data_IF_549748854818
#
_entry.id   IF_549748854818
#
_cell.length_a   1.000
_cell.length_b   1.000
_cell.length_c   1.000
_cell.angle_alpha   90.00
_cell.angle_beta   90.00
_cell.angle_gamma   90.00
#
_symmetry.space_group_name_H-M   'P 1'
#
loop_
_entity.id
_entity.type
_entity.pdbx_description
1 polymer ?
#
# COMPACT_ATOMS: atom_id res chain seq x y z
N UNK A 1 34.24 0.97 1.15
CA UNK A 1 33.92 -0.18 2.16
C UNK A 1 32.70 -0.76 1.67
N UNK A 2 32.67 -1.80 1.54
CA UNK A 2 31.25 -2.71 0.68
C UNK A 2 30.59 -3.01 2.06
N UNK A 3 29.19 -2.33 1.66
CA UNK A 3 27.79 -2.46 2.95
C UNK A 3 27.30 -3.82 3.28
N UNK A 4 27.76 -4.60 4.71
CA UNK A 4 27.59 -5.88 5.06
C UNK A 4 25.83 -5.53 4.97
N UNK A 5 25.15 -6.88 4.02
CA UNK A 5 23.84 -6.96 2.98
C UNK A 5 23.54 -7.66 4.59
N UNK A 6 22.16 -6.99 4.81
CA UNK A 6 21.13 -7.21 5.89
C UNK A 6 21.36 -8.89 5.57
N UNK A 7 21.09 -9.84 6.26
CA UNK A 7 21.28 -11.14 6.15
C UNK A 7 19.60 -11.69 6.64
N UNK A 8 18.77 -11.67 6.24
CA UNK A 8 17.40 -12.02 6.20
C UNK A 8 17.47 -13.13 7.06
N UNK A 9 16.85 -13.07 8.23
CA UNK A 9 16.80 -14.49 9.08
C UNK A 9 16.04 -15.65 8.11
N UNK A 10 15.88 -16.90 8.31
CA UNK A 10 16.04 -18.00 7.73
C UNK A 10 14.57 -18.06 7.66
N UNK A 11 13.94 -17.75 9.37
CA UNK A 11 12.52 -17.68 9.73
C UNK A 11 12.18 -16.53 8.48
N UNK A 12 12.32 -15.47 8.56
CA UNK A 12 11.72 -14.49 8.25
C UNK A 12 11.76 -14.87 6.30
N UNK A 13 12.43 -15.77 5.43
CA UNK A 13 12.67 -16.08 3.97
C UNK A 13 11.08 -17.18 4.53
N UNK A 14 11.21 -18.21 5.32
CA UNK A 14 10.61 -19.38 5.47
C UNK A 14 9.00 -19.06 5.45
N UNK A 15 8.61 -17.85 6.11
CA UNK A 15 7.62 -17.18 6.41
C UNK A 15 7.02 -16.33 5.26
N UNK A 16 7.79 -15.86 4.52
CA UNK A 16 7.44 -15.09 3.20
C UNK A 16 7.41 -16.71 1.85
N UNK A 17 7.90 -17.21 1.85
CA UNK A 17 7.38 -18.67 1.01
C UNK A 17 6.28 -19.45 1.58
N UNK A 18 6.10 -19.74 2.64
CA UNK A 18 5.09 -20.25 3.10
C UNK A 18 3.69 -19.33 2.93
N UNK A 19 3.43 -17.97 3.32
CA UNK A 19 2.75 -17.34 2.76
C UNK A 19 2.01 -17.04 1.33
N UNK A 20 2.85 -17.71 0.50
CA UNK A 20 1.75 -18.37 -0.62
C UNK A 20 0.74 -19.28 -0.59
N UNK A 21 0.88 -20.19 0.44
CA UNK A 21 0.27 -21.70 0.79
C UNK A 21 -0.81 -20.86 1.65
N UNK A 22 -2.47 -21.33 0.38
CA UNK A 22 -3.71 -21.54 0.83
C UNK A 22 -3.36 -22.40 1.95
N UNK A 23 -4.69 -22.14 2.71
CA UNK A 23 -5.18 -23.43 4.15
C UNK A 23 -4.72 -22.91 5.17
N UNK A 24 -4.50 -22.51 6.55
CA UNK A 24 -4.29 -22.37 7.59
C UNK A 24 -3.30 -23.74 8.32
N UNK A 25 -3.87 -24.72 7.94
CA UNK A 25 -3.48 -26.17 8.05
C UNK A 25 -2.62 -26.51 7.23
N UNK A 26 -2.51 -26.33 6.11
CA UNK A 26 -1.33 -26.67 4.88
C UNK A 26 -0.13 -25.53 4.45
N UNK A 27 -0.37 -24.35 5.42
CA UNK A 27 0.87 -23.37 5.11
C UNK A 27 1.48 -23.49 6.53
N UNK A 28 1.14 -23.97 7.48
CA UNK A 28 1.52 -24.55 9.09
C UNK A 28 2.04 -25.62 8.28
N UNK A 29 1.50 -26.80 7.91
CA UNK A 29 2.55 -28.19 7.58
C UNK A 29 3.52 -28.37 6.72
N UNK A 30 3.27 -26.69 5.63
CA UNK A 30 4.44 -26.43 4.84
C UNK A 30 5.12 -25.94 5.35
N UNK A 31 4.96 -24.80 6.39
CA UNK A 31 6.05 -24.23 7.23
C UNK A 31 6.68 -24.71 8.47
N UNK A 32 5.89 -26.03 8.58
CA UNK A 32 6.83 -27.02 9.73
C UNK A 32 7.66 -27.46 8.97
N UNK A 33 7.14 -28.10 7.53
CA UNK A 33 8.01 -28.57 6.87
C UNK A 33 9.29 -28.58 6.21
N UNK A 34 9.22 -26.99 5.68
CA UNK A 34 10.32 -26.29 5.61
C UNK A 34 11.50 -26.41 6.75
N UNK A 35 10.96 -25.68 7.65
CA UNK A 35 11.61 -25.53 9.20
C UNK A 35 12.50 -27.14 9.27
N UNK A 36 11.20 -27.87 9.66
CA UNK A 36 12.03 -29.51 9.56
C UNK A 36 12.74 -29.65 8.72
N UNK A 37 12.58 -29.49 7.52
CA UNK A 37 13.91 -30.17 6.33
C UNK A 37 15.05 -29.01 6.22
N UNK A 38 14.75 -27.54 6.35
CA UNK A 38 15.93 -26.87 7.42
C UNK A 38 16.80 -27.31 8.27
N UNK A 39 16.45 -27.74 9.03
CA UNK A 39 17.01 -27.72 10.39
C UNK A 39 17.26 -29.61 10.34
N UNK A 40 16.64 -30.44 9.56
CA UNK A 40 17.38 -31.22 9.15
C UNK A 40 18.34 -31.16 8.48
N UNK A 41 18.44 -30.49 7.16
CA UNK A 41 19.57 -30.12 6.30
C UNK A 41 20.87 -29.68 7.34
N UNK A 42 20.49 -28.85 8.04
CA UNK A 42 21.47 -28.59 9.22
C UNK A 42 22.13 -28.94 10.02
N UNK A 43 21.17 -30.14 10.77
CA UNK A 43 21.94 -31.50 11.47
C UNK A 43 22.37 -32.36 10.90
N UNK A 44 21.85 -33.16 9.60
CA UNK A 44 22.05 -33.93 8.36
C UNK A 44 23.47 -33.22 7.66
N UNK A 45 23.85 -31.90 7.28
CA UNK A 45 24.53 -31.35 6.62
C UNK A 45 26.07 -31.73 7.88
N UNK A 46 26.13 -31.49 8.94
CA UNK A 46 26.79 -31.75 10.12
C UNK A 46 27.10 -33.40 10.79
N UNK A 47 25.89 -34.16 10.21
CA UNK A 47 26.54 -35.70 10.42
C UNK A 47 26.76 -35.89 8.86
N UNK A 48 26.19 -35.39 7.39
CA UNK A 48 27.09 -36.33 6.62
C UNK A 48 28.37 -35.44 5.96
N UNK A 49 28.50 -34.13 6.92
CA UNK A 49 30.61 -34.08 6.42
C UNK A 49 31.19 -35.25 7.08
N UNK A 50 30.47 -36.07 8.06
CA UNK A 50 31.47 -37.26 8.65
C UNK A 50 31.00 -38.52 7.74
N UNK A 51 29.91 -38.49 6.96
CA UNK A 51 29.40 -39.83 6.78
C UNK A 51 28.85 -39.97 5.16
N UNK A 52 29.81 -40.56 4.31
CA UNK A 52 29.36 -40.62 3.05
C UNK A 52 28.04 -40.87 2.00
N UNK A 53 28.47 -39.80 1.17
CA UNK A 53 28.14 -40.26 -0.28
C UNK A 53 26.73 -41.12 -1.14
N UNK A 54 26.29 -41.80 -0.32
CA UNK A 54 24.92 -43.11 -0.50
C UNK A 54 23.67 -42.24 -0.57
N UNK A 55 23.67 -41.31 0.14
CA UNK A 55 21.70 -40.50 0.15
C UNK A 55 21.38 -39.56 -1.01
N UNK A 56 21.91 -40.11 -2.00
CA UNK A 56 21.88 -39.02 -3.56
C UNK A 56 20.61 -38.68 -3.83
N UNK A 57 19.64 -39.76 -4.22
CA UNK A 57 18.99 -39.83 -5.00
C UNK A 57 17.49 -40.31 -4.65
N UNK A 58 17.29 -40.21 -3.52
CA UNK A 58 15.82 -39.89 -2.63
C UNK A 58 15.73 -38.18 -2.25
N UNK A 59 17.16 -37.67 -1.83
CA UNK A 59 16.87 -36.27 -1.69
C UNK A 59 16.95 -35.78 -2.88
N UNK A 60 17.64 -35.87 -3.92
CA UNK A 60 17.04 -35.20 -5.51
C UNK A 60 15.66 -35.65 -5.83
N UNK A 61 14.95 -36.92 -6.03
CA UNK A 61 13.46 -36.79 -6.30
C UNK A 61 12.48 -35.48 -5.31
N UNK A 62 13.05 -35.74 -3.91
CA UNK A 62 12.08 -35.04 -3.43
C UNK A 62 12.08 -33.14 -3.46
N UNK A 63 14.02 -32.77 -3.77
CA UNK A 63 14.44 -31.92 -4.47
C UNK A 63 13.57 -31.26 -5.47
N UNK A 64 13.70 -31.93 -6.59
CA UNK A 64 12.72 -32.01 -7.94
C UNK A 64 11.63 -32.33 -7.44
N UNK A 65 10.53 -32.95 -6.94
CA UNK A 65 9.63 -32.62 -6.43
C UNK A 65 9.13 -30.92 -5.63
N UNK A 66 10.09 -30.84 -5.10
CA UNK A 66 9.84 -29.13 -4.40
C UNK A 66 9.91 -28.36 -5.60
N UNK A 67 11.01 -28.28 -6.30
CA UNK A 67 11.12 -27.57 -7.24
C UNK A 67 10.38 -27.07 -8.61
N UNK A 68 9.54 -28.70 -9.02
CA UNK A 68 8.42 -28.51 -9.58
C UNK A 68 6.95 -28.42 -9.07
N UNK A 69 6.86 -27.95 -7.31
CA UNK A 69 5.53 -27.37 -6.98
C UNK A 69 5.96 -26.24 -6.91
N UNK A 70 7.54 -25.19 -6.09
CA UNK A 70 7.87 -24.35 -6.16
C UNK A 70 7.85 -23.49 -8.00
N UNK A 71 7.84 -24.12 -8.81
CA UNK A 71 7.78 -23.56 -10.21
C UNK A 71 6.33 -23.48 -10.16
N UNK A 72 5.52 -24.17 -10.09
CA UNK A 72 4.33 -24.34 -10.39
C UNK A 72 3.29 -23.53 -9.36
N UNK A 73 3.41 -23.30 -8.36
CA UNK A 73 3.14 -22.23 -7.38
C UNK A 73 3.46 -20.67 -7.74
N UNK A 74 5.17 -21.04 -8.33
CA UNK A 74 5.88 -19.49 -8.70
C UNK A 74 4.92 -19.01 -10.06
N UNK A 75 4.25 -20.41 -11.42
CA UNK A 75 3.33 -20.01 -12.35
C UNK A 75 2.37 -19.33 -12.38
N UNK A 76 1.68 -19.47 -10.63
CA UNK A 76 0.56 -18.88 -10.70
C UNK A 76 0.35 -17.52 -9.95
N UNK A 77 -0.52 -16.79 -11.24
CA UNK A 77 -0.38 -15.50 -10.99
C UNK A 77 -1.32 -15.01 -9.53
N UNK A 78 -0.59 -13.91 -9.49
CA UNK A 78 -0.62 -13.06 -8.10
C UNK A 78 -2.17 -13.29 -7.53
N UNK A 79 -2.97 -12.90 -8.55
CA UNK A 79 -4.53 -13.26 -8.55
C UNK A 79 -5.07 -14.60 -8.55
N UNK A 80 -4.84 -15.38 -8.77
CA UNK A 80 -5.02 -16.93 -7.91
C UNK A 80 -4.79 -17.53 -6.83
N UNK A 81 -3.04 -17.15 -6.31
CA UNK A 81 -2.42 -17.42 -4.95
C UNK A 81 -3.39 -16.40 -3.79
N UNK A 82 -4.09 -15.30 -4.25
CA UNK A 82 -4.92 -14.43 -3.44
C UNK A 82 -6.11 -14.74 -3.31
N UNK A 83 -6.56 -15.22 -4.52
CA UNK A 83 -8.11 -15.97 -4.19
C UNK A 83 -8.50 -17.36 -3.40
N UNK A 84 -7.29 -17.96 -4.12
CA UNK A 84 -7.37 -19.10 -3.42
C UNK A 84 -6.98 -19.01 -1.49
N UNK A 85 -6.69 -18.20 -1.24
CA UNK A 85 -5.99 -17.83 0.27
C UNK A 85 -7.38 -16.87 0.86
N UNK A 86 -7.84 -15.93 0.06
CA UNK A 86 -9.56 -15.79 0.24
C UNK A 86 -10.42 -16.86 0.63
N UNK A 87 -10.75 -18.24 -0.50
CA UNK A 87 -11.09 -19.08 -0.18
C UNK A 87 -10.87 -19.90 1.52
N UNK A 88 -9.95 -20.15 1.62
CA UNK A 88 -8.94 -21.09 2.91
C UNK A 88 -9.40 -19.71 4.14
N UNK A 89 -9.33 -18.82 3.86
CA UNK A 89 -9.69 -17.94 5.30
C UNK A 89 -11.21 -18.33 5.95
N UNK A 90 -11.93 -19.09 5.22
CA UNK A 90 -13.59 -19.63 5.49
C UNK A 90 -14.08 -18.27 5.41
N UNK A 91 -14.97 -18.24 7.21
CA UNK A 91 -16.18 -17.15 7.06
C UNK A 91 -15.55 -16.55 8.42
N UNK A 92 -14.73 -16.52 8.87
CA UNK A 92 -14.10 -16.28 10.09
C UNK A 92 -14.15 -14.40 9.77
N UNK A 93 -14.70 -13.35 10.83
CA UNK A 93 -14.86 -11.93 10.86
C UNK A 93 -13.03 -12.06 11.08
N UNK A 94 -12.42 -10.84 10.17
CA UNK A 94 -10.88 -10.30 10.19
C UNK A 94 -10.68 -9.08 10.59
N UNK A 95 -11.49 -8.17 10.36
CA UNK A 95 -11.31 -6.88 10.83
C UNK A 95 -12.21 -6.29 11.89
N UNK A 96 -12.03 -6.18 13.30
CA UNK A 96 -12.69 -5.80 14.26
C UNK A 96 -12.04 -4.25 14.69
N UNK A 97 -12.80 -3.70 15.04
CA UNK A 97 -13.08 -2.37 16.18
C UNK A 97 -12.24 -2.55 17.20
N UNK A 98 -11.33 -2.43 17.34
CA UNK A 98 -10.31 -2.51 19.08
C UNK A 98 -9.78 -1.21 19.48
N UNK A 99 -9.27 -0.37 18.85
CA UNK A 99 -8.19 1.06 18.86
C UNK A 99 -9.30 2.19 19.61
N UNK A 100 -9.08 2.90 20.21
CA UNK A 100 -10.01 4.55 20.96
C UNK A 100 -10.20 5.06 19.23
N UNK A 101 -8.56 5.15 18.92
CA UNK A 101 -8.59 5.93 17.58
C UNK A 101 -8.36 4.91 17.09
N UNK A 102 -9.35 4.96 15.94
CA UNK A 102 -9.26 3.74 14.71
C UNK A 102 -8.56 3.64 13.66
N UNK A 103 -7.51 2.92 13.54
CA UNK A 103 -6.92 2.80 12.26
C UNK A 103 -8.03 2.34 10.56
N UNK A 104 -8.29 3.20 9.88
CA UNK A 104 -9.14 2.92 9.35
C UNK A 104 -8.51 3.12 7.61
N UNK A 105 -8.65 1.80 6.94
CA UNK A 105 -8.01 2.06 5.45
C UNK A 105 -8.97 2.24 4.67
N UNK A 106 -8.71 3.39 3.67
CA UNK A 106 -9.91 3.65 2.57
C UNK A 106 -9.24 3.57 1.56
N UNK A 107 -9.89 3.26 0.29
CA UNK A 107 -9.60 2.98 -0.96
C UNK A 107 -11.00 3.31 -1.56
N UNK A 108 -11.00 3.03 -3.23
CA UNK A 108 -11.89 3.64 -3.96
C UNK A 108 -11.58 2.62 -5.57
N UNK A 109 -12.86 2.40 -5.96
CA UNK A 109 -12.44 1.31 -7.17
C UNK A 109 -14.07 2.16 -8.30
N UNK A 110 -13.64 1.84 -9.44
CA UNK A 110 -14.87 1.99 -10.46
C UNK A 110 -14.56 0.53 -11.05
N UNK A 111 -15.89 0.98 -12.34
CA UNK A 111 -16.53 -0.76 -13.00
C UNK A 111 -15.68 -1.37 -13.36
N UNK A 112 -14.39 -0.76 -14.28
CA UNK A 112 -13.80 -1.76 -14.89
C UNK A 112 -12.68 -2.51 -13.92
N UNK A 113 -12.31 -1.97 -12.93
CA UNK A 113 -10.97 -2.34 -11.74
C UNK A 113 -11.98 -2.95 -11.08
N UNK A 114 -13.58 -2.83 -10.57
CA UNK A 114 -14.12 -3.68 -9.43
C UNK A 114 -14.00 -5.34 -9.25
N UNK A 115 -13.98 -5.85 -10.25
CA UNK A 115 -14.04 -7.38 -10.87
C UNK A 115 -12.97 -8.49 -9.94
N UNK A 116 -11.46 -7.55 -10.25
CA UNK A 116 -10.12 -7.79 -9.69
C UNK A 116 -9.65 -7.55 -8.36
N UNK A 117 -10.45 -6.13 -7.75
CA UNK A 117 -10.60 -5.92 -6.62
C UNK A 117 -10.00 -6.93 -5.10
N UNK A 118 -10.37 -8.20 -5.29
CA UNK A 118 -10.66 -8.85 -4.20
C UNK A 118 -9.18 -9.37 -3.76
N UNK A 119 -7.97 -9.38 -5.28
CA UNK A 119 -6.69 -9.33 -4.60
C UNK A 119 -5.99 -7.97 -3.69
N UNK A 120 -6.60 -6.99 -4.12
CA UNK A 120 -6.01 -6.01 -3.15
C UNK A 120 -6.72 -6.18 -2.04
N UNK A 121 -7.65 -6.22 -2.06
CA UNK A 121 -8.65 -6.38 -0.23
C UNK A 121 -7.89 -7.36 0.31
N UNK A 122 -8.10 -8.43 -0.27
CA UNK A 122 -7.03 -9.75 0.33
C UNK A 122 -5.73 -9.05 1.06
N UNK A 123 -4.79 -8.30 0.52
CA UNK A 123 -3.45 -8.04 1.11
C UNK A 123 -3.80 -7.11 1.95
N UNK A 124 -5.13 -6.30 2.29
CA UNK A 124 -5.26 -5.04 3.11
C UNK A 124 -5.75 -5.77 4.38
N UNK A 125 -6.61 -7.21 4.40
CA UNK A 125 -7.15 -7.87 5.05
C UNK A 125 -6.35 -8.90 6.05
N UNK A 126 -4.93 -9.06 5.37
CA UNK A 126 -3.94 -9.98 5.64
C UNK A 126 -2.56 -9.25 5.98
N UNK A 127 -2.38 -8.09 6.62
CA UNK A 127 -1.48 -6.79 6.91
C UNK A 127 -1.61 -7.66 8.52
N UNK A 128 0.13 -7.90 9.03
CA UNK A 128 0.94 -8.14 10.35
C UNK A 128 -0.12 -7.21 11.11
N UNK A 129 -0.54 -6.07 11.06
CA UNK A 129 -1.42 -5.13 12.40
C UNK A 129 -2.76 -5.32 11.36
N UNK A 130 -3.68 -5.92 12.14
CA UNK A 130 -4.78 -5.55 11.74
C UNK A 130 -5.74 -4.00 11.79
N UNK A 131 -5.83 -3.18 10.86
CA UNK A 131 -7.01 -2.33 10.78
C UNK A 131 -8.08 -2.36 11.22
N UNK A 132 -8.92 -1.21 12.25
CA UNK A 132 -10.26 -1.83 12.72
C UNK A 132 -11.16 -1.57 11.87
N UNK A 133 -11.18 -1.08 10.55
CA UNK A 133 -12.13 -0.72 9.44
C UNK A 133 -11.27 -0.94 8.14
N UNK A 134 -11.74 -1.25 6.76
CA UNK A 134 -11.38 -1.52 5.79
C UNK A 134 -12.97 -0.43 4.86
N UNK A 135 -12.76 0.17 4.02
CA UNK A 135 -13.36 1.10 3.61
C UNK A 135 -13.45 1.00 2.11
N UNK A 136 -14.13 0.23 1.37
CA UNK A 136 -14.38 0.44 -0.12
C UNK A 136 -15.11 1.88 -0.60
N UNK A 137 -14.92 2.58 -1.47
CA UNK A 137 -15.74 4.09 -1.41
C UNK A 137 -16.39 3.28 -3.26
N UNK A 138 -17.12 3.42 -3.24
CA UNK A 138 -17.84 2.89 -5.09
C UNK A 138 -19.09 4.55 -4.83
N UNK A 139 -18.38 5.17 -6.48
CA UNK A 139 -19.46 6.56 -6.58
C UNK A 139 -20.87 5.93 -7.13
N UNK A 140 -21.84 7.21 -6.52
CA UNK A 140 -23.84 6.35 -7.54
C UNK A 140 -23.57 6.68 -8.88
N UNK A 141 -22.42 7.62 -9.38
CA UNK A 141 -22.80 7.69 -10.65
C UNK A 141 -21.99 6.56 -11.73
N UNK A 142 -21.29 5.83 -10.78
CA UNK A 142 -20.34 4.76 -11.67
C UNK A 142 -21.14 3.58 -11.48
N UNK A 143 -21.94 3.14 -10.01
CA UNK A 143 -22.75 2.11 -9.35
C UNK A 143 -24.26 2.89 -9.05
N UNK A 144 -24.84 2.95 -10.46
CA UNK A 144 -26.40 3.46 -10.26
C UNK A 144 -27.51 2.76 -9.39
N UNK A 145 -26.98 1.45 -9.59
CA UNK A 145 -28.11 0.24 -8.65
C UNK A 145 -27.24 0.04 -7.48
N UNK A 146 -26.42 0.49 -7.07
CA UNK A 146 -25.67 0.15 -5.52
C UNK A 146 -24.95 -0.80 -5.78
N UNK A 147 -25.53 -1.92 -4.62
CA UNK A 147 -25.01 -2.99 -4.31
C UNK A 147 -24.87 -4.20 -5.43
N UNK A 148 -25.71 -3.49 -6.20
CA UNK A 148 -26.24 -4.87 -7.55
C UNK A 148 -25.43 -4.49 -8.50
N UNK A 149 -24.97 -3.49 -8.43
CA UNK A 149 -23.78 -3.62 -9.65
C UNK A 149 -22.13 -4.16 -9.57
N UNK A 150 -22.54 -4.32 -7.58
CA UNK A 150 -21.28 -5.39 -7.16
C UNK A 150 -20.56 -6.22 -7.66
N UNK A 151 -19.89 -6.99 -7.90
CA UNK A 151 -19.75 -8.81 -8.15
C UNK A 151 -19.94 -9.04 -6.93
N UNK A 152 -20.50 -10.51 -6.65
CA UNK A 152 -21.21 -11.04 -5.51
C UNK A 152 -19.77 -11.63 -4.76
N UNK A 153 -18.81 -11.88 -5.57
CA UNK A 153 -17.61 -12.50 -4.79
C UNK A 153 -16.44 -10.98 -3.82
N UNK A 154 -17.33 -9.75 -4.49
CA UNK A 154 -16.46 -8.76 -3.67
C UNK A 154 -17.78 -8.51 -2.61
N UNK A 155 -18.89 -8.44 -2.30
CA UNK A 155 -19.81 -8.26 -1.72
C UNK A 155 -19.83 -9.38 -0.34
N UNK A 156 -19.18 -10.46 -0.81
CA UNK A 156 -18.36 -11.79 0.39
C UNK A 156 -17.91 -11.03 1.09
N UNK A 157 -16.76 -10.47 0.57
CA UNK A 157 -15.43 -10.03 1.04
C UNK A 157 -15.92 -9.18 2.32
N UNK A 158 -17.63 -8.67 2.70
CA UNK A 158 -18.17 -8.30 4.08
C UNK A 158 -17.93 -9.52 4.86
N UNK A 159 -18.09 -10.36 5.29
CA UNK A 159 -18.09 -11.46 5.94
C UNK A 159 -16.59 -11.02 6.94
N UNK A 160 -15.85 -10.89 6.19
CA UNK A 160 -14.13 -10.64 6.76
C UNK A 160 -14.39 -9.38 7.58
N UNK A 161 -15.15 -8.34 7.55
CA UNK A 161 -15.62 -6.98 8.03
C UNK A 161 -15.18 -5.63 7.03
N UNK A 162 -14.87 -5.94 5.82
CA UNK A 162 -14.69 -4.72 4.87
C UNK A 162 -16.09 -4.33 4.50
N UNK A 163 -15.86 -2.74 4.86
CA UNK A 163 -17.38 -1.76 4.55
C UNK A 163 -17.22 -1.30 3.34
N UNK A 164 -18.65 -1.69 2.00
CA UNK A 164 -18.91 -0.79 1.17
C UNK A 164 -19.71 0.43 1.21
N UNK A 165 -19.08 1.49 0.67
CA UNK A 165 -20.22 2.95 0.89
C UNK A 165 -20.26 3.32 -0.55
N UNK A 166 -21.07 3.86 -0.64
CA UNK A 166 -21.53 4.70 -1.81
C UNK A 166 -21.50 6.00 -1.68
N UNK A 167 -21.17 6.87 -2.30
CA UNK A 167 -21.14 8.34 -2.19
C UNK A 167 -20.58 8.97 -3.83
N UNK A 168 -20.79 9.70 -4.26
CA UNK A 168 -20.77 11.34 -5.03
C UNK A 168 -19.30 10.99 -5.72
N UNK A 169 -19.40 10.85 -7.19
CA UNK A 169 -18.42 10.72 -7.79
C UNK A 169 -17.34 11.84 -8.01
N UNK A 170 -16.41 11.59 -7.20
CA UNK A 170 -15.21 13.00 -7.13
C UNK A 170 -13.81 12.05 -7.33
N UNK A 171 -13.85 11.20 -8.18
CA UNK A 171 -12.63 10.41 -8.89
C UNK A 171 -11.97 9.65 -7.75
N UNK A 172 -10.56 9.92 -7.46
CA UNK A 172 -9.56 9.42 -6.91
C UNK A 172 -9.38 9.71 -5.46
N UNK A 173 -10.45 11.68 -5.57
CA UNK A 173 -10.54 12.05 -4.25
C UNK A 173 -11.51 11.01 -3.04
N UNK A 174 -12.10 10.25 -3.68
CA UNK A 174 -13.02 9.75 -2.67
C UNK A 174 -12.31 8.78 -1.61
N UNK A 175 -11.43 8.39 -1.79
CA UNK A 175 -11.01 7.39 -0.87
C UNK A 175 -9.96 8.52 0.05
N UNK A 176 -10.12 9.48 0.25
CA UNK A 176 -9.71 10.25 1.66
C UNK A 176 -10.66 11.02 1.85
N UNK A 177 -11.10 12.05 0.72
CA UNK A 177 -12.34 12.86 1.47
C UNK A 177 -13.52 12.45 2.17
N UNK A 178 -13.92 11.13 1.80
CA UNK A 178 -15.11 10.86 2.38
C UNK A 178 -14.85 10.50 3.53
N UNK A 179 -13.90 9.52 3.90
CA UNK A 179 -13.30 9.07 5.28
C UNK A 179 -12.87 9.95 5.69
N UNK A 180 -12.30 11.25 5.92
CA UNK A 180 -11.94 12.54 6.52
C UNK A 180 -13.05 12.83 7.02
N UNK A 181 -14.40 12.92 6.36
CA UNK A 181 -15.46 13.49 6.81
C UNK A 181 -15.95 12.46 7.79
N UNK A 182 -16.53 11.66 7.57
CA UNK A 182 -17.00 10.73 8.11
C UNK A 182 -16.11 10.27 9.05
N UNK A 183 -14.93 10.08 9.54
CA UNK A 183 -14.08 10.08 10.47
C UNK A 183 -13.29 10.65 10.71
N UNK A 184 -13.28 11.80 11.65
CA UNK A 184 -12.81 12.91 11.29
C UNK A 184 -11.55 13.15 12.78
N UNK A 185 -11.85 12.01 13.75
CA UNK A 185 -11.03 11.85 15.00
C UNK A 185 -9.98 10.68 14.47
N UNK A 186 -10.12 9.44 13.73
CA UNK A 186 -9.78 8.65 13.43
C UNK A 186 -8.37 8.62 12.70
N UNK A 187 -7.48 7.80 12.61
CA UNK A 187 -6.04 7.67 11.26
C UNK A 187 -6.83 6.91 10.20
N UNK A 188 -6.61 7.68 9.67
CA UNK A 188 -7.15 7.60 7.95
C UNK A 188 -6.04 6.74 7.25
N UNK A 189 -5.37 5.34 6.32
CA UNK A 189 -4.31 4.73 5.56
C UNK A 189 -5.29 5.18 4.33
N UNK A 190 -5.09 5.48 3.28
CA UNK A 190 -4.84 5.49 1.94
C UNK A 190 -4.90 4.20 0.82
N UNK A 191 -5.51 3.41 0.23
CA UNK A 191 -5.16 2.51 -0.23
C UNK A 191 -5.18 2.14 -1.98
N UNK A 192 -5.34 2.33 -3.03
CA UNK A 192 -5.22 1.90 -4.92
C UNK A 192 -5.88 0.87 -4.73
N UNK A 193 -6.54 0.62 -5.79
CA UNK A 193 -7.36 -0.76 -6.14
C UNK A 193 -6.69 -1.33 -6.98
N UNK A 194 -5.29 -0.88 -7.73
CA UNK A 194 -4.49 -2.00 -8.25
C UNK A 194 -2.90 -2.29 -7.89
N UNK A 195 -3.26 -1.94 -6.78
CA UNK A 195 -1.85 -2.14 -5.74
C UNK A 195 -1.67 -3.75 -4.75
N UNK A 196 -1.14 -4.55 -4.76
CA UNK A 196 -0.87 -5.68 -3.90
C UNK A 196 0.10 -5.52 -2.65
N UNK A 197 -0.61 -5.36 -1.79
CA UNK A 197 0.23 -4.91 -0.43
C UNK A 197 0.97 -5.51 0.49
N UNK A 198 2.67 -5.11 0.65
CA UNK A 198 3.02 -6.27 1.50
C UNK A 198 2.36 -6.46 2.53
N UNK A 199 2.60 -7.52 3.35
CA UNK A 199 2.15 -7.89 4.39
C UNK A 199 2.65 -7.22 5.76
N UNK A 200 3.44 -5.85 5.85
CA UNK A 200 3.91 -5.43 6.50
C UNK A 200 3.19 -3.68 6.53
N UNK A 201 2.97 -3.42 5.34
CA UNK A 201 2.91 -2.17 5.12
C UNK A 201 1.93 -1.03 6.13
N UNK A 202 0.99 -1.50 6.06
CA UNK A 202 -0.30 -0.55 7.46
C UNK A 202 1.00 -0.62 8.63
N UNK A 203 1.66 -2.03 9.12
CA UNK A 203 2.25 -1.93 10.18
C UNK A 203 3.43 -0.81 10.74
N UNK A 204 3.78 -0.63 9.32
CA UNK A 204 5.16 0.17 9.11
C UNK A 204 5.04 1.99 9.42
N UNK A 205 3.69 2.02 8.89
CA UNK A 205 3.02 3.16 8.66
C UNK A 205 2.76 3.88 9.85
N UNK A 206 1.97 2.58 11.00
CA UNK A 206 1.26 3.16 12.20
C UNK A 206 2.75 2.90 12.78
N UNK A 207 3.14 2.26 13.06
CA UNK A 207 4.47 2.51 13.65
C UNK A 207 5.50 3.60 13.86
N UNK A 208 5.58 4.03 12.57
CA UNK A 208 6.18 5.15 12.59
C UNK A 208 5.30 7.26 13.03
N UNK A 209 3.73 6.26 13.03
CA UNK A 209 2.92 7.40 13.49
C UNK A 209 3.09 7.54 15.07
N UNK A 210 2.88 6.06 16.15
CA UNK A 210 2.84 5.90 16.83
C UNK A 210 4.71 6.38 17.50
N UNK A 211 5.31 6.29 17.29
CA UNK A 211 6.83 7.08 17.18
C UNK A 211 6.51 9.02 17.34
N UNK A 212 6.02 9.42 16.16
CA UNK A 212 5.61 10.49 16.18
C UNK A 212 4.41 11.01 15.46
N UNK A 213 2.99 11.31 16.32
CA UNK A 213 1.84 11.34 16.03
C UNK A 213 2.12 12.68 15.43
N UNK A 214 2.52 13.38 14.52
CA UNK A 214 2.55 14.82 14.15
C UNK A 214 2.91 14.97 12.78
N UNK A 215 3.05 14.39 11.62
CA UNK A 215 3.32 13.94 10.53
C UNK A 215 2.33 13.05 9.99
N UNK A 216 2.31 13.52 8.51
CA UNK A 216 1.61 12.72 7.58
C UNK A 216 3.08 11.27 7.15
N UNK A 217 2.39 10.07 6.79
CA UNK A 217 3.62 9.27 6.75
C UNK A 217 2.98 8.20 5.62
N UNK A 218 4.34 8.15 4.63
CA UNK A 218 4.11 7.57 3.44
C UNK A 218 4.98 6.88 3.16
N UNK A 219 4.91 5.46 2.18
CA UNK A 219 5.90 4.46 1.58
C UNK A 219 6.62 5.21 0.54
N UNK A 220 5.78 6.12 -0.35
CA UNK A 220 6.48 6.30 -1.83
C UNK A 220 5.60 7.94 -1.97
N UNK A 221 7.41 8.66 -2.00
CA UNK A 221 7.92 10.22 -1.74
C UNK A 221 8.55 10.47 -2.88
N UNK A 222 8.66 11.68 -3.01
CA UNK A 222 9.77 12.07 -3.82
C UNK A 222 10.21 13.77 -3.40
N UNK A 223 11.24 13.96 -3.66
CA UNK A 223 12.34 15.07 -2.50
C UNK A 223 12.23 16.13 -4.28
N UNK A 224 11.26 17.56 -3.08
CA UNK A 224 11.28 18.58 -3.79
C UNK A 224 12.61 19.19 -3.98
N UNK A 225 13.18 19.64 -5.20
CA UNK A 225 14.71 20.14 -5.06
C UNK A 225 14.23 21.32 -5.50
N UNK A 226 15.23 22.26 -4.79
CA UNK A 226 15.21 23.76 -5.40
C UNK A 226 16.99 24.24 -5.67
N UNK A 227 16.98 25.57 -6.48
CA UNK A 227 18.34 26.12 -6.76
C UNK A 227 18.26 26.65 -5.93
N UNK A 228 19.72 27.20 -6.42
CA UNK A 228 20.68 28.31 -5.40
C UNK A 228 20.03 29.61 -5.03
N UNK A 229 19.17 30.25 -6.32
CA UNK A 229 17.96 31.13 -6.41
C UNK A 229 16.53 31.12 -6.01
N UNK A 230 16.56 29.69 -4.90
CA UNK A 230 15.18 29.78 -4.22
C UNK A 230 13.84 29.44 -4.94
N UNK A 231 14.37 28.53 -6.37
CA UNK A 231 13.31 28.44 -6.86
C UNK A 231 12.80 27.32 -6.81
N UNK A 232 11.52 26.83 -7.21
CA UNK A 232 11.57 24.94 -7.13
C UNK A 232 11.54 24.67 -8.32
N UNK A 233 12.20 23.71 -8.30
CA UNK A 233 12.70 22.90 -9.65
C UNK A 233 11.57 22.46 -10.04
N UNK A 234 11.15 22.15 -11.50
CA UNK A 234 9.85 21.34 -12.06
C UNK A 234 9.97 19.83 -11.44
N UNK A 235 8.82 19.21 -11.74
CA UNK A 235 8.72 18.12 -11.04
C UNK A 235 9.55 16.76 -11.62
N UNK A 236 10.07 16.77 -12.74
CA UNK A 236 10.79 16.21 -13.74
C UNK A 236 11.89 15.76 -12.68
N UNK A 237 12.88 16.71 -12.22
CA UNK A 237 14.19 16.74 -11.38
C UNK A 237 13.97 16.48 -9.90
N UNK A 238 12.73 16.24 -9.37
CA UNK A 238 12.48 15.31 -7.87
C UNK A 238 12.87 14.21 -8.09
N UNK A 239 13.74 13.85 -6.51
CA UNK A 239 14.39 12.77 -6.40
C UNK A 239 13.31 11.77 -5.76
N UNK A 240 13.73 10.62 -6.80
CA UNK A 240 12.45 9.84 -5.78
C UNK A 240 13.23 8.91 -4.69
N UNK A 241 12.22 8.91 -3.80
CA UNK A 241 12.37 8.26 -2.58
C UNK A 241 11.46 6.78 -2.93
N UNK A 242 11.70 5.90 -3.33
CA UNK A 242 10.93 4.97 -3.38
C UNK A 242 10.79 3.53 -2.69
N UNK A 243 12.13 3.05 -2.39
CA UNK A 243 12.25 2.03 -1.83
C UNK A 243 13.77 2.08 -0.76
N UNK A 244 13.70 1.84 0.36
CA UNK A 244 14.96 0.97 1.33
C UNK A 244 15.64 2.74 1.36
N UNK A 245 14.86 3.47 1.60
CA UNK A 245 14.92 4.72 2.72
C UNK A 245 15.02 4.44 3.92
N UNK A 246 16.53 5.08 4.02
CA UNK A 246 16.97 5.49 5.31
C UNK A 246 16.93 6.68 5.90
N UNK A 247 16.34 7.54 5.22
CA UNK A 247 16.53 9.07 5.75
C UNK A 247 14.93 9.55 5.72
N UNK A 248 14.53 9.18 7.21
CA UNK A 248 12.79 9.47 8.24
C UNK A 248 12.59 10.70 8.01
N UNK A 249 13.48 11.62 7.46
CA UNK A 249 13.32 13.39 8.35
C UNK A 249 12.06 14.30 7.80
N UNK A 250 11.16 14.12 8.43
CA UNK A 250 9.82 14.62 8.28
C UNK A 250 10.32 16.25 7.78
N UNK A 251 9.78 16.44 6.60
CA UNK A 251 9.92 17.84 5.62
C UNK A 251 8.83 18.07 4.58
N UNK A 252 8.87 19.46 4.80
CA UNK A 252 7.73 20.22 3.51
C UNK A 252 8.13 19.88 2.05
N UNK A 253 9.57 19.34 2.03
CA UNK A 253 9.81 19.14 0.32
C UNK A 253 9.70 17.77 0.38
N UNK A 254 8.82 17.04 1.27
CA UNK A 254 9.10 15.49 0.84
C UNK A 254 7.38 15.21 0.34
N UNK A 255 7.57 15.27 -0.88
CA UNK A 255 6.21 15.07 -1.86
C UNK A 255 5.32 13.56 -1.69
N UNK A 256 4.36 13.27 -1.13
CA UNK A 256 4.26 11.67 -1.11
C UNK A 256 3.18 11.74 -2.35
N UNK A 257 2.63 10.29 -2.58
CA UNK A 257 2.19 9.99 -3.41
C UNK A 257 1.18 8.83 -2.73
N UNK A 258 -0.41 9.18 -3.06
CA UNK A 258 -1.32 8.22 -2.36
C UNK A 258 -1.13 6.64 -2.25
N UNK A 259 -0.75 6.40 -3.64
CA UNK A 259 -0.85 4.99 -4.23
C UNK A 259 0.10 4.08 -3.51
N UNK A 260 1.43 4.56 -2.81
CA UNK A 260 2.13 4.03 -1.74
C UNK A 260 1.68 3.78 -0.39
N UNK A 261 -0.02 4.65 -0.34
CA UNK A 261 -0.33 4.35 1.01
C UNK A 261 0.55 5.45 2.11
N UNK A 262 -0.57 6.46 2.19
CA UNK A 262 -0.16 7.69 3.19
C UNK A 262 -1.05 7.25 4.49
N UNK A 263 -0.88 7.67 5.84
CA UNK A 263 -1.19 7.27 7.21
C UNK A 263 -1.45 9.06 7.01
N UNK A 264 -2.98 9.72 7.88
CA UNK A 264 -2.91 10.93 7.89
C UNK A 264 -4.25 10.50 8.64
N UNK A 265 -4.80 12.33 9.00
CA UNK A 265 -5.78 12.52 10.28
C UNK A 265 -6.38 14.04 9.34
N UNK A 266 -7.51 14.09 10.05
CA UNK A 266 -8.28 15.14 9.06
C UNK A 266 -7.53 16.88 9.80
N UNK A 267 -6.64 16.81 11.08
CA UNK A 267 -5.94 17.87 11.22
C UNK A 267 -5.13 18.34 10.61
N UNK A 268 -4.53 16.57 10.21
CA UNK A 268 -3.36 17.43 9.33
C UNK A 268 -3.38 18.01 8.24
N UNK A 269 -4.42 18.43 7.57
CA UNK A 269 -5.11 18.78 6.20
C UNK A 269 -5.43 20.27 6.78
N UNK A 270 -5.30 21.68 6.10
CA UNK A 270 -6.24 22.94 5.84
C UNK A 270 -7.48 22.32 5.71
N UNK A 271 -8.40 23.09 5.97
CA UNK A 271 -10.01 22.91 6.02
C UNK A 271 -10.40 23.07 4.55
N UNK A 272 -9.91 23.78 3.83
CA UNK A 272 -9.85 23.69 2.39
C UNK A 272 -10.13 22.22 1.75
N UNK A 273 -8.90 21.21 2.27
CA UNK A 273 -9.10 19.42 1.96
C UNK A 273 -10.73 19.91 1.71
N UNK A 274 -11.84 20.33 2.17
CA UNK A 274 -13.02 19.66 1.74
C UNK A 274 -13.92 20.81 0.40
N UNK A 275 -13.17 21.55 0.22
CA UNK A 275 -13.89 22.60 -0.69
C UNK A 275 -13.16 21.35 -2.15
N UNK A 276 -14.76 20.85 -2.39
CA UNK A 276 -14.91 20.53 -4.07
C UNK A 276 -14.97 20.99 -5.41
N UNK A 277 -15.42 22.83 -4.87
CA UNK A 277 -15.02 23.39 -6.33
C UNK A 277 -14.05 23.82 -6.75
N UNK A 278 -13.26 24.19 -5.39
CA UNK A 278 -12.11 24.41 -5.89
C UNK A 278 -10.88 23.39 -6.17
N UNK A 279 -10.84 22.09 -5.51
CA UNK A 279 -10.43 20.61 -6.16
C UNK A 279 -10.27 20.72 -6.89
N UNK A 280 -11.51 20.42 -7.64
CA UNK A 280 -12.26 20.07 -9.19
C UNK A 280 -11.65 21.05 -10.06
N UNK A 281 -11.29 22.81 -9.60
CA UNK A 281 -11.38 23.76 -10.59
C UNK A 281 -9.53 23.40 -10.60
N UNK A 282 -8.70 22.78 -9.52
CA UNK A 282 -7.38 23.46 -10.22
C UNK A 282 -6.61 22.01 -9.91
N UNK A 283 -7.24 20.80 -9.64
CA UNK A 283 -6.66 19.40 -9.53
C UNK A 283 -7.32 18.57 -9.67
N UNK A 284 -8.29 18.22 -11.03
CA UNK A 284 -9.49 17.45 -10.87
C UNK A 284 -9.12 16.28 -11.08
N UNK A 285 -7.67 15.99 -11.54
CA UNK A 285 -7.03 14.59 -11.48
C UNK A 285 -6.27 13.59 -11.00
N UNK A 286 -5.71 14.90 -10.16
CA UNK A 286 -4.54 15.03 -9.20
C UNK A 286 -4.74 14.75 -7.12
N UNK A 287 -5.24 14.30 -6.95
CA UNK A 287 -5.42 14.26 -5.48
C UNK A 287 -4.38 14.27 -5.02
N UNK A 288 -3.42 13.65 -5.24
CA UNK A 288 -1.92 13.72 -4.62
C UNK A 288 -1.56 14.84 -4.48
N UNK A 289 -1.86 15.71 -5.38
CA UNK A 289 -1.06 17.24 -5.95
C UNK A 289 -2.06 18.02 -4.40
N UNK A 290 -3.39 17.74 -4.27
CA UNK A 290 -4.30 18.57 -4.01
C UNK A 290 -4.00 18.47 -2.00
N UNK A 291 -3.59 17.02 -1.58
CA UNK A 291 -3.77 16.60 -0.45
C UNK A 291 -2.23 17.47 0.25
N UNK A 292 -1.11 16.94 -0.79
CA UNK A 292 0.54 17.71 -0.27
C UNK A 292 -0.15 18.97 0.16
N UNK A 293 -0.23 20.15 -1.04
CA UNK A 293 -0.47 21.15 -0.32
C UNK A 293 -1.50 21.69 0.35
N UNK A 294 -2.23 20.91 0.89
CA UNK A 294 -3.66 20.99 2.10
C UNK A 294 -2.80 20.49 3.32
N UNK A 295 -1.65 19.81 3.43
CA UNK A 295 -0.85 19.56 4.56
C UNK A 295 -0.14 20.63 5.05
N UNK A 296 0.90 21.22 3.28
CA UNK A 296 1.85 22.35 3.93
C UNK A 296 1.10 23.49 4.23
N UNK A 297 -0.14 23.72 4.33
CA UNK A 297 -0.80 25.06 4.46
C UNK A 297 -1.84 24.83 5.53
N UNK A 298 -1.00 23.50 6.09
CA UNK A 298 -1.17 23.11 7.74
C UNK A 298 -0.08 22.91 8.60
N UNK A 299 1.02 23.51 7.89
CA UNK A 299 1.89 23.44 8.59
C UNK A 299 2.16 21.72 9.14
N UNK A 300 1.94 21.25 8.30
CA UNK A 300 2.60 19.54 8.31
C UNK A 300 3.47 18.34 7.58
N UNK A 301 4.62 18.67 7.97
CA UNK A 301 5.76 17.73 7.33
C UNK A 301 5.37 16.50 6.97
N UNK A 302 5.95 15.87 5.90
CA UNK A 302 6.02 14.57 5.82
C UNK A 302 6.77 13.72 5.57
N UNK A 303 7.03 12.71 6.36
CA UNK A 303 7.98 11.61 6.72
C UNK A 303 7.75 10.37 5.97
N UNK A 304 8.81 9.85 5.24
CA UNK A 304 8.79 8.70 4.75
C UNK A 304 9.24 7.73 6.04
N UNK A 305 8.82 6.48 5.80
CA UNK A 305 8.69 5.45 6.54
C UNK A 305 9.85 4.82 6.57
N UNK A 306 10.33 4.06 7.63
CA UNK A 306 11.85 3.24 7.58
C UNK A 306 11.41 1.97 6.39
N UNK A 307 12.57 2.06 5.39
CA UNK A 307 12.76 0.73 4.65
C UNK A 307 11.00 0.54 3.90
N UNK A 308 11.00 1.52 3.69
CA UNK A 308 9.61 1.95 3.06
C UNK A 308 9.55 0.43 2.12
N UNK A 309 7.98 -0.05 1.67
CA UNK A 309 7.94 -0.90 0.98
C UNK A 309 7.64 -0.69 -0.28
N UNK A 310 8.05 -1.94 -1.73
CA UNK A 310 8.23 -1.51 -2.94
C UNK A 310 6.82 -1.92 -3.21
N UNK A 311 6.52 -1.03 -4.78
CA UNK A 311 5.03 -0.89 -4.91
C UNK A 311 4.88 -2.74 -6.10
N UNK A 312 3.94 -2.99 -5.81
CA UNK A 312 3.43 -4.38 -6.48
C UNK A 312 2.27 -3.87 -7.56
N UNK A 313 2.33 -3.43 -8.31
CA UNK A 313 1.23 -3.09 -9.09
C UNK A 313 0.77 -4.52 -9.74
N UNK A 314 -0.81 -4.48 -9.74
CA UNK A 314 -1.77 -5.32 -10.27
C UNK A 314 -1.87 -4.84 -11.22
N UNK A 315 -1.52 -5.92 -13.14
CA UNK A 315 -1.28 -5.25 -14.28
C UNK A 315 -2.94 -5.60 -14.69
N UNK A 316 -3.80 -4.68 -14.93
CA UNK A 316 -4.71 -4.74 -15.73
C UNK A 316 -4.63 -4.86 -16.88
N UNK A 317 -5.03 -6.09 -17.32
CA UNK A 317 -5.51 -5.56 -19.48
C UNK A 317 -6.34 -4.98 -19.54
N UNK A 318 -6.42 -3.77 -20.54
CA UNK A 318 -7.47 -3.20 -21.46
C UNK A 318 -8.16 -1.87 -20.82
N UNK A 319 -7.97 -1.02 -20.20
CA UNK A 319 -8.25 0.67 -20.03
C UNK A 319 -6.91 1.28 -20.20
N UNK A 320 -7.39 2.47 -20.59
CA UNK A 320 -6.22 3.77 -20.07
C UNK A 320 -6.27 4.40 -18.58
N UNK A 321 -5.21 3.95 -18.06
CA UNK A 321 -5.10 4.44 -16.64
C UNK A 321 -5.44 5.92 -16.54
N UNK A 322 -5.23 6.30 -15.58
CA UNK A 322 -5.67 8.03 -15.10
C UNK A 322 -4.05 8.56 -15.21
N UNK A 323 -3.33 7.20 -14.60
CA UNK A 323 -1.83 7.33 -14.96
C UNK A 323 -1.07 7.83 -16.50
N UNK A 324 -1.95 7.26 -16.98
CA UNK A 324 -1.71 7.36 -19.03
C UNK A 324 -2.07 8.58 -18.91
N UNK A 325 -3.21 8.99 -18.72
CA UNK A 325 -3.51 10.52 -19.02
C UNK A 325 -3.03 11.47 -18.25
N UNK A 326 -2.23 11.31 -17.33
CA UNK A 326 -1.23 12.12 -16.55
C UNK A 326 -0.23 12.53 -17.17
N UNK A 327 0.25 12.57 -18.04
CA UNK A 327 1.40 12.62 -18.37
C UNK A 327 2.23 13.66 -17.63
N UNK A 328 3.64 13.38 -17.58
CA UNK A 328 4.39 14.71 -16.91
C UNK A 328 4.21 16.25 -17.25
N UNK A 329 4.02 16.73 -18.38
CA UNK A 329 3.31 18.12 -18.74
C UNK A 329 2.38 18.51 -18.31
N UNK A 330 1.24 17.56 -18.14
CA UNK A 330 -0.24 17.71 -17.25
C UNK A 330 0.12 17.96 -15.58
N UNK A 331 1.13 17.13 -15.26
CA UNK A 331 1.06 16.93 -13.63
C UNK A 331 1.58 18.15 -13.38
N UNK A 332 3.08 18.73 -14.25
CA UNK A 332 3.66 20.26 -13.88
C UNK A 332 2.99 21.40 -13.86
N UNK A 333 1.71 21.10 -14.61
CA UNK A 333 0.75 22.14 -14.77
C UNK A 333 -0.41 22.37 -13.75
N UNK A 334 -0.78 20.90 -13.55
CA UNK A 334 -1.47 21.04 -12.24
C UNK A 334 -0.92 21.60 -10.77
N UNK A 335 0.76 21.20 -10.53
CA UNK A 335 1.02 21.79 -9.73
C UNK A 335 1.76 23.48 -9.78
N UNK A 336 1.62 23.68 -11.00
CA UNK A 336 2.35 25.31 -10.84
C UNK A 336 0.80 26.12 -10.80
N UNK A 337 -0.01 25.47 -11.00
CA UNK A 337 -1.92 26.43 -10.57
C UNK A 337 -2.14 26.40 -9.29
N UNK A 338 -1.52 25.25 -8.71
CA UNK A 338 -1.49 25.60 -6.79
C UNK A 338 -0.74 26.17 -6.62
N UNK A 339 0.64 26.19 -7.12
CA UNK A 339 1.78 27.17 -6.44
C UNK A 339 1.10 28.82 -6.86
N UNK A 340 0.34 28.80 -8.13
CA UNK A 340 0.44 30.22 -8.38
C UNK A 340 -0.86 30.99 -7.85
N UNK A 341 -1.82 29.64 -7.23
CA UNK A 341 -3.17 30.30 -6.58
C UNK A 341 -2.75 30.41 -5.16
N UNK A 342 -1.75 29.60 -4.40
CA UNK A 342 -1.89 30.08 -3.22
C UNK A 342 -0.16 30.62 -2.92
N UNK A 343 0.10 30.93 -4.32
CA UNK A 343 1.67 31.90 -3.82
C UNK A 343 2.59 31.68 -2.51
N UNK A 344 3.13 32.53 -2.67
CA UNK A 344 3.90 32.96 -1.36
C UNK A 344 3.44 31.86 0.30
N UNK A 345 2.50 31.78 0.02
CA UNK A 345 1.74 31.15 1.61
C UNK A 345 2.38 29.82 1.05
N UNK A 346 2.32 29.01 0.01
CA UNK A 346 2.87 27.70 -0.07
C UNK A 346 3.98 27.49 -0.66
N UNK A 347 4.83 28.29 -1.47
CA UNK A 347 6.24 28.63 -1.52
C UNK A 347 7.20 29.07 -0.35
N UNK A 348 6.80 29.64 0.42
CA UNK A 348 7.83 29.97 1.31
C UNK A 348 7.66 28.45 2.25
N UNK A 349 6.64 27.61 2.51
CA UNK A 349 6.94 26.67 3.16
C UNK A 349 7.80 25.71 2.78
N UNK A 350 7.76 25.17 1.16
CA UNK A 350 9.02 24.51 1.14
C UNK A 350 10.62 25.31 0.87
N UNK A 351 10.37 26.54 0.53
CA UNK A 351 11.64 27.70 0.37
C UNK A 351 12.62 26.97 1.57
N UNK A 352 11.64 27.36 3.15
CA UNK A 352 12.41 28.11 3.92
C UNK A 352 12.17 26.53 4.91
N UNK A 353 12.01 25.37 4.44
CA UNK A 353 12.00 23.80 5.38
C UNK A 353 12.97 23.90 6.13
#
# INVERSE_FOLDING_TARGET
>A
MYSRGYIMNIEEIINRIAWWIPFKGLRNAFREYLLYNINLNTKLLKEIYNINKEYSDNNKEIFNNFYELKSSIFTLDLRNKARMQILALGDEKIIEEKRKERLIVSLTSFPQRIYDIDVVLFSLINQTIKPDKIILWLSIEEFPNLEKDVPLHILNMRKFGIEIEFCKDIKSYKKLIYALKKYPNDIIVTADDDIYYEYNWLEKLYNAYLENPNYIYCHRSRKILIDDDKNILPLIKWQNNYFGNKNIEPSYRNYFTTGGGILSKSLFFNNEIFNEELFMKLAPLDDDKWFFVMALLNDTKISIVKDNNKIIEIGYDDYKRLWDINKTGVNQQTFDKLLNYYGDKLKNKIIND
#
